data_IF_652157913702
#
_entry.id   IF_652157913702
#
_cell.length_a   1.000
_cell.length_b   1.000
_cell.length_c   1.000
_cell.angle_alpha   90.00
_cell.angle_beta   90.00
_cell.angle_gamma   90.00
#
_symmetry.space_group_name_H-M   'P 1'
#
loop_
_entity.id
_entity.type
_entity.pdbx_description
1 polymer ?
#
# COMPACT_ATOMS: atom_id res chain seq x y z
N UNK A 1 -18.80 18.17 -25.58
CA UNK A 1 -17.67 17.01 -25.03
C UNK A 1 -17.70 16.08 -24.95
N UNK A 2 -17.01 14.60 -25.30
CA UNK A 2 -17.26 13.76 -25.48
C UNK A 2 -17.13 12.93 -23.99
N UNK A 3 -18.37 12.07 -23.46
CA UNK A 3 -19.12 11.54 -22.20
C UNK A 3 -17.61 10.95 -21.88
N UNK A 4 -16.73 10.10 -22.87
CA UNK A 4 -15.30 9.89 -22.35
C UNK A 4 -14.97 10.09 -21.58
N UNK A 5 -14.38 12.04 -22.01
CA UNK A 5 -13.24 12.69 -21.06
C UNK A 5 -14.31 13.03 -20.00
N UNK A 6 -15.33 13.36 -19.65
CA UNK A 6 -16.07 13.57 -18.67
C UNK A 6 -15.85 12.27 -17.90
N UNK A 7 -16.23 10.75 -18.19
CA UNK A 7 -15.79 9.91 -17.13
C UNK A 7 -14.14 9.85 -16.58
N UNK A 8 -13.57 10.22 -17.92
CA UNK A 8 -12.06 9.90 -17.29
C UNK A 8 -11.37 10.85 -16.35
N UNK A 9 -12.33 12.04 -16.31
CA UNK A 9 -12.12 13.21 -15.20
C UNK A 9 -12.72 13.13 -14.22
N UNK A 10 -13.78 12.59 -13.88
CA UNK A 10 -14.25 11.89 -12.75
C UNK A 10 -13.61 10.88 -12.25
N UNK A 11 -13.06 10.21 -12.94
CA UNK A 11 -12.30 8.98 -12.29
C UNK A 11 -11.04 9.24 -11.54
N UNK A 12 -10.46 10.46 -12.44
CA UNK A 12 -9.07 10.45 -11.74
C UNK A 12 -9.33 11.33 -10.59
N UNK A 13 -10.07 12.39 -10.67
CA UNK A 13 -11.01 12.66 -9.28
C UNK A 13 -10.92 11.96 -8.36
N UNK A 14 -11.76 11.04 -8.21
CA UNK A 14 -11.97 10.28 -7.40
C UNK A 14 -10.83 9.99 -6.81
N UNK A 15 -9.46 9.19 -7.69
CA UNK A 15 -8.61 8.38 -7.34
C UNK A 15 -7.84 9.49 -6.54
N UNK A 16 -7.47 10.49 -6.97
CA UNK A 16 -7.01 11.92 -6.27
C UNK A 16 -7.08 12.03 -4.78
N UNK A 17 -8.62 12.10 -4.39
CA UNK A 17 -9.74 12.26 -3.66
C UNK A 17 -9.26 11.11 -2.53
N UNK A 18 -8.70 9.63 -3.03
CA UNK A 18 -9.11 9.00 -1.60
C UNK A 18 -7.23 8.67 -1.58
N UNK A 19 -6.44 9.29 -2.66
CA UNK A 19 -4.95 8.99 -2.22
C UNK A 19 -4.92 9.87 -1.15
N UNK A 20 -5.50 11.74 -1.15
CA UNK A 20 -5.50 12.47 -0.11
C UNK A 20 -6.00 11.81 1.21
N UNK A 21 -7.32 11.14 1.02
CA UNK A 21 -8.11 10.62 2.22
C UNK A 21 -6.28 10.21 2.96
N UNK A 22 -6.44 8.68 2.17
CA UNK A 22 -5.08 7.88 3.00
C UNK A 22 -3.91 8.41 3.22
N UNK A 23 -3.58 9.50 2.78
CA UNK A 23 -2.63 10.38 2.78
C UNK A 23 -2.53 10.71 4.48
N UNK A 24 -3.90 12.20 4.71
CA UNK A 24 -4.50 12.01 6.18
C UNK A 24 -4.44 11.13 6.74
N UNK A 25 -4.56 9.89 6.57
CA UNK A 25 -5.13 9.19 7.72
C UNK A 25 -3.53 9.03 7.97
N UNK A 26 -2.67 8.48 7.41
CA UNK A 26 -1.35 7.57 7.39
C UNK A 26 -0.50 9.10 8.54
N UNK A 27 -0.32 10.20 8.67
CA UNK A 27 -0.06 10.76 9.63
C UNK A 27 -1.03 10.99 10.75
N UNK A 28 -1.70 10.22 11.01
CA UNK A 28 -2.79 10.37 12.38
C UNK A 28 -2.30 9.31 13.17
N UNK A 29 -1.38 10.15 14.73
CA UNK A 29 -0.21 9.87 15.22
C UNK A 29 -1.66 9.25 16.38
N UNK A 30 -0.71 8.20 17.13
CA UNK A 30 -1.58 7.82 18.42
C UNK A 30 -0.28 8.36 19.45
N UNK A 31 -1.02 8.45 20.54
CA UNK A 31 -0.40 8.80 22.22
C UNK A 31 0.52 8.10 22.28
N UNK A 32 0.98 7.09 22.02
CA UNK A 32 1.89 5.99 22.34
C UNK A 32 3.28 5.54 21.22
N UNK A 33 4.28 5.83 21.68
CA UNK A 33 5.18 5.66 20.97
C UNK A 33 5.88 4.46 20.81
N UNK A 34 5.28 3.45 22.44
CA UNK A 34 6.14 2.38 22.60
C UNK A 34 5.34 0.90 21.85
N UNK A 35 3.63 1.18 21.81
CA UNK A 35 2.90 -0.01 21.31
C UNK A 35 2.18 0.54 20.36
N UNK A 36 2.05 0.35 18.85
CA UNK A 36 1.03 0.75 17.83
C UNK A 36 1.15 -0.48 16.75
N UNK A 37 0.87 -0.22 16.00
CA UNK A 37 0.76 -1.10 14.60
C UNK A 37 0.34 -0.75 13.27
N UNK A 38 1.42 -0.89 12.72
CA UNK A 38 1.32 -0.15 11.38
C UNK A 38 0.59 -1.18 10.36
N UNK A 39 -0.69 -0.77 9.51
CA UNK A 39 -1.24 -1.55 8.89
C UNK A 39 -1.93 -0.48 7.44
N UNK A 40 -1.63 -1.41 6.09
CA UNK A 40 -2.77 -0.92 5.25
C UNK A 40 -3.86 -0.12 5.89
N UNK A 41 -4.41 1.25 5.12
CA UNK A 41 -5.44 1.89 5.45
C UNK A 41 -6.19 1.12 4.60
N UNK A 42 -7.89 1.09 5.10
CA UNK A 42 -8.73 0.57 4.98
C UNK A 42 -9.33 1.05 3.07
N UNK A 43 -8.77 2.42 3.17
CA UNK A 43 -9.23 3.02 2.14
C UNK A 43 -8.43 2.47 0.55
N UNK A 44 -7.35 1.93 0.52
CA UNK A 44 -6.69 0.99 -0.10
C UNK A 44 -7.88 -0.20 -0.96
N UNK A 45 -8.96 -1.18 0.01
CA UNK A 45 -9.57 -1.53 -0.15
C UNK A 45 -10.78 -1.30 -1.16
N UNK A 46 -11.49 0.37 -0.77
CA UNK A 46 -12.33 0.95 -1.04
C UNK A 46 -11.89 1.25 -2.82
N UNK A 47 -10.49 1.68 -2.52
CA UNK A 47 -10.30 1.92 -3.87
C UNK A 47 -10.07 0.99 -4.95
N UNK A 48 -9.65 -0.16 -4.35
CA UNK A 48 -10.17 -1.48 -4.70
C UNK A 48 -11.05 -1.94 -5.88
N UNK A 49 -12.00 -2.20 -5.05
CA UNK A 49 -13.45 -1.86 -5.10
C UNK A 49 -14.39 -1.08 -6.05
N UNK A 50 -13.82 0.04 -5.94
CA UNK A 50 -14.28 1.08 -6.99
C UNK A 50 -13.49 1.13 -8.44
N UNK A 51 -12.55 0.46 -8.34
CA UNK A 51 -11.51 0.04 -9.41
C UNK A 51 -12.26 -1.19 -10.27
N UNK A 52 -12.73 -2.39 -9.10
CA UNK A 52 -13.63 -3.28 -9.76
C UNK A 52 -14.84 -2.86 -10.01
N UNK A 53 -15.39 -1.94 -9.85
CA UNK A 53 -16.72 -1.79 -10.15
C UNK A 53 -16.61 -0.80 -11.83
N UNK A 54 -15.82 -0.30 -11.78
CA UNK A 54 -15.66 0.85 -12.99
C UNK A 54 -15.22 -0.32 -14.10
N UNK A 55 -14.65 -1.37 -13.47
CA UNK A 55 -14.16 -2.46 -14.73
C UNK A 55 -15.32 -3.16 -15.00
N UNK A 56 -16.48 -3.54 -14.21
CA UNK A 56 -17.85 -4.37 -14.66
C UNK A 56 -18.24 -3.79 -15.83
N UNK A 57 -18.70 -2.09 -14.79
CA UNK A 57 -19.59 -1.17 -15.80
C UNK A 57 -18.71 -1.43 -17.43
N UNK A 58 -17.47 -0.71 -17.41
CA UNK A 58 -17.27 -0.74 -18.70
C UNK A 58 -17.22 -2.29 -19.56
N UNK A 59 -16.84 -3.42 -18.57
CA UNK A 59 -17.53 -4.63 -19.76
C UNK A 59 -18.81 -5.00 -19.68
N UNK A 60 -19.88 -4.42 -18.98
CA UNK A 60 -21.48 -4.45 -19.45
C UNK A 60 -21.48 -3.89 -20.01
N UNK A 61 -20.85 -2.25 -20.38
CA UNK A 61 -21.22 -1.25 -21.58
C UNK A 61 -20.73 -1.90 -22.95
N UNK A 62 -19.37 -2.85 -23.38
CA UNK A 62 -18.84 -3.24 -24.35
C UNK A 62 -19.65 -4.33 -24.35
N UNK A 63 -20.41 -5.35 -24.10
CA UNK A 63 -20.93 -6.33 -24.15
C UNK A 63 -22.02 -5.95 -24.73
N UNK A 64 -22.65 -4.98 -24.11
CA UNK A 64 -24.34 -4.49 -24.87
C UNK A 64 -24.50 -3.52 -25.94
N UNK A 65 -23.02 -2.66 -25.96
CA UNK A 65 -22.63 -2.53 -27.39
C UNK A 65 -21.74 -3.10 -28.97
N UNK A 66 -21.23 -4.06 -28.33
CA UNK A 66 -20.83 -5.14 -29.34
C UNK A 66 -21.05 -6.19 -29.06
N UNK A 67 -21.61 -6.96 -29.30
CA UNK A 67 -22.51 -8.66 -28.94
C UNK A 67 -21.57 -9.74 -29.24
N UNK A 68 -20.21 -8.93 -30.38
CA UNK A 68 -19.33 -9.72 -31.07
C UNK A 68 -18.19 -10.04 -29.88
N UNK A 69 -18.19 -8.47 -29.12
CA UNK A 69 -16.95 -8.72 -28.30
C UNK A 69 -16.29 -9.66 -27.56
N UNK A 70 -16.99 -10.62 -27.33
CA UNK A 70 -16.40 -11.88 -26.44
C UNK A 70 -16.43 -13.03 -27.38
N UNK A 71 -16.74 -13.08 -28.82
CA UNK A 71 -15.89 -13.91 -29.45
C UNK A 71 -14.74 -13.55 -30.18
N UNK A 72 -14.29 -12.33 -30.24
CA UNK A 72 -12.71 -11.92 -30.39
C UNK A 72 -12.14 -12.00 -28.65
N UNK A 73 -12.52 -12.09 -28.06
CA UNK A 73 -11.51 -12.18 -26.40
C UNK A 73 -10.72 -12.88 -26.47
N UNK A 74 -9.68 -13.10 -26.88
CA UNK A 74 -8.40 -13.80 -26.66
C UNK A 74 -7.90 -14.21 -25.15
N UNK A 75 -6.93 -14.77 -25.45
CA UNK A 75 -6.20 -15.45 -24.49
C UNK A 75 -5.56 -14.25 -23.79
N UNK A 76 -4.95 -13.50 -24.35
CA UNK A 76 -4.18 -12.27 -23.74
C UNK A 76 -5.55 -10.90 -22.86
N UNK A 77 -6.74 -10.79 -23.55
CA UNK A 77 -7.47 -10.92 -22.76
C UNK A 77 -7.89 -11.18 -21.43
N UNK A 78 -7.84 -12.03 -21.32
CA UNK A 78 -8.12 -13.03 -20.57
C UNK A 78 -7.06 -12.84 -18.96
N UNK A 79 -5.52 -13.16 -19.79
CA UNK A 79 -4.61 -12.55 -18.81
C UNK A 79 -4.50 -11.41 -18.47
N UNK A 80 -4.32 -10.38 -19.14
CA UNK A 80 -4.78 -8.92 -18.61
C UNK A 80 -5.65 -8.77 -17.45
N UNK A 81 -7.07 -9.13 -17.43
CA UNK A 81 -7.90 -8.54 -16.56
C UNK A 81 -8.37 -9.74 -15.48
N UNK A 82 -7.28 -11.31 -16.02
CA UNK A 82 -7.32 -11.85 -14.46
C UNK A 82 -5.93 -11.28 -13.78
N UNK A 83 -4.73 -10.47 -14.16
CA UNK A 83 -3.78 -10.14 -13.31
C UNK A 83 -4.49 -8.75 -12.75
N UNK A 84 -5.41 -7.97 -13.39
CA UNK A 84 -6.14 -7.06 -12.89
C UNK A 84 -7.07 -6.90 -11.58
N UNK A 85 -8.02 -8.43 -12.05
CA UNK A 85 -8.48 -8.60 -10.67
C UNK A 85 -7.79 -9.43 -9.50
N UNK A 86 -6.63 -9.68 -9.93
CA UNK A 86 -5.77 -10.39 -8.88
C UNK A 86 -5.16 -8.99 -7.94
N UNK A 87 -4.65 -8.36 -9.11
CA UNK A 87 -4.05 -6.86 -7.61
C UNK A 87 -5.30 -6.49 -7.11
N UNK A 88 -6.61 -6.10 -8.06
CA UNK A 88 -7.70 -5.17 -6.94
C UNK A 88 -7.79 -6.17 -5.72
N UNK A 89 -8.02 -8.03 -5.95
CA UNK A 89 -8.26 -8.84 -4.76
C UNK A 89 -6.99 -8.33 -3.54
N UNK A 90 -5.79 -8.36 -3.92
CA UNK A 90 -4.91 -8.21 -3.28
C UNK A 90 -5.02 -6.82 -2.16
N UNK A 91 -5.25 -5.64 -3.13
CA UNK A 91 -5.97 -4.69 -2.37
C UNK A 91 -6.50 -4.67 -1.18
N UNK A 92 -7.98 -5.39 -1.37
CA UNK A 92 -9.22 -5.71 -0.90
C UNK A 92 -8.76 -6.66 0.54
N UNK A 93 -7.98 -6.90 0.17
CA UNK A 93 -7.25 -8.19 1.38
C UNK A 93 -6.16 -7.80 2.72
N UNK A 94 -5.50 -6.49 2.24
CA UNK A 94 -4.24 -5.76 2.40
C UNK A 94 -4.92 -4.99 3.83
N UNK A 95 -5.71 -4.38 3.93
CA UNK A 95 -5.94 -4.24 5.28
C UNK A 95 -7.03 -5.07 6.36
N UNK A 96 -7.23 -6.40 6.23
CA UNK A 96 -7.03 -7.23 7.38
C UNK A 96 -6.01 -7.53 7.96
N UNK A 97 -6.48 -7.43 9.13
CA UNK A 97 -5.31 -7.83 10.39
C UNK A 97 -4.83 -9.35 9.85
N UNK A 98 -2.91 -9.21 9.87
CA UNK A 98 -2.40 -10.25 9.92
C UNK A 98 -2.37 -10.14 8.76
N UNK A 99 -2.83 -9.57 7.40
CA UNK A 99 -2.36 -9.77 6.16
C UNK A 99 -0.99 -9.08 5.74
N UNK A 100 -1.03 -7.70 6.50
CA UNK A 100 0.58 -6.67 6.04
C UNK A 100 0.25 -5.91 7.44
N UNK A 101 0.82 -6.44 8.27
CA UNK A 101 0.99 -5.99 9.70
C UNK A 101 2.46 -5.50 10.11
N UNK A 102 3.03 -4.38 10.61
CA UNK A 102 4.01 -4.44 11.38
C UNK A 102 3.44 -3.78 12.50
N UNK A 103 4.01 -4.90 13.47
CA UNK A 103 3.42 -4.65 15.42
C UNK A 103 4.64 -3.98 16.22
N UNK A 104 4.36 -2.90 16.47
CA UNK A 104 6.00 -2.73 17.27
C UNK A 104 5.04 -2.87 19.22
N UNK A 105 5.68 -3.20 19.54
CA UNK A 105 5.44 -3.45 21.29
C UNK A 105 6.95 -3.05 22.29
N UNK A 106 7.27 -2.03 22.75
CA UNK A 106 8.09 -1.56 23.42
C UNK A 106 9.42 -1.93 22.19
N UNK A 107 10.37 -2.81 22.56
CA UNK A 107 11.46 -2.79 21.79
C UNK A 107 11.63 -4.03 20.80
N UNK A 108 10.27 -4.62 20.61
CA UNK A 108 10.00 -5.99 19.74
C UNK A 108 9.35 -5.16 18.45
N UNK A 109 9.70 -5.60 17.41
CA UNK A 109 8.61 -5.09 16.33
C UNK A 109 8.58 -6.54 15.54
N UNK A 110 7.40 -7.36 15.35
CA UNK A 110 7.08 -8.54 14.37
C UNK A 110 5.96 -7.79 13.31
N UNK A 111 6.73 -8.30 12.02
CA UNK A 111 6.60 -7.71 10.92
C UNK A 111 5.67 -9.49 10.07
N UNK A 112 4.72 -9.18 9.75
CA UNK A 112 3.93 -10.30 9.94
C UNK A 112 2.85 -10.03 8.31
N UNK A 113 3.74 -11.17 7.18
CA UNK A 113 3.09 -10.92 6.48
C UNK A 113 1.91 -12.35 5.57
N UNK A 114 0.87 -12.33 4.86
CA UNK A 114 -0.31 -13.35 4.80
C UNK A 114 -0.57 -14.52 6.03
N UNK A 115 -0.48 -13.82 7.32
CA UNK A 115 -0.95 -14.39 8.39
C UNK A 115 -0.08 -15.39 8.70
N UNK A 116 0.92 -16.50 7.85
CA UNK A 116 1.88 -16.94 7.58
C UNK A 116 3.29 -16.99 8.28
N UNK A 117 3.73 -15.97 7.31
CA UNK A 117 4.93 -15.32 7.10
C UNK A 117 5.08 -14.12 8.54
N UNK A 118 5.86 -14.80 9.44
CA UNK A 118 6.37 -13.92 10.76
C UNK A 118 7.67 -14.09 11.02
N UNK A 119 8.45 -12.58 11.07
CA UNK A 119 9.74 -11.97 11.26
C UNK A 119 9.95 -11.34 12.68
N UNK A 120 10.61 -11.23 13.36
CA UNK A 120 11.23 -10.98 14.60
C UNK A 120 12.50 -10.04 14.62
N UNK A 121 12.08 -8.70 14.77
CA UNK A 121 13.75 -8.59 15.74
C UNK A 121 13.39 -7.29 16.73
N UNK A 122 14.44 -6.76 17.17
CA UNK A 122 14.61 -5.68 18.29
C UNK A 122 14.64 -4.40 17.53
N UNK A 123 14.17 -3.18 18.09
CA UNK A 123 14.45 -2.28 17.98
C UNK A 123 15.89 -1.80 17.80
N UNK A 124 16.45 -2.32 18.86
CA UNK A 124 18.11 -2.38 20.00
C UNK A 124 19.22 -2.95 18.29
N UNK A 125 18.57 -3.21 17.81
CA UNK A 125 18.97 -4.10 16.70
C UNK A 125 18.86 -3.85 14.54
N UNK A 126 18.31 -2.45 15.12
CA UNK A 126 17.90 -2.36 13.77
C UNK A 126 19.34 -1.19 13.67
N UNK A 127 20.11 -1.42 12.41
CA UNK A 127 21.05 -0.43 12.31
C UNK A 127 21.33 0.84 11.75
N UNK A 128 20.23 0.96 10.47
CA UNK A 128 19.81 2.48 10.45
C UNK A 128 18.43 1.99 9.51
N UNK A 129 17.91 3.35 9.28
CA UNK A 129 16.44 3.35 8.43
C UNK A 129 16.70 4.26 7.31
N UNK A 130 16.36 4.33 6.32
CA UNK A 130 16.57 5.17 5.08
C UNK A 130 15.00 5.41 4.46
N UNK A 131 14.89 6.57 4.79
CA UNK A 131 13.62 7.18 4.01
C UNK A 131 13.36 7.68 2.59
N UNK A 132 12.65 6.89 1.92
CA UNK A 132 12.69 6.84 0.50
C UNK A 132 11.45 7.91 -0.32
N UNK A 133 11.15 7.58 -1.09
CA UNK A 133 9.99 8.40 -1.96
C UNK A 133 8.90 7.08 -1.68
N UNK A 134 7.69 7.14 -0.92
CA UNK A 134 6.21 6.01 -0.74
C UNK A 134 7.24 5.65 0.77
N UNK A 135 7.70 6.04 1.28
CA UNK A 135 8.00 4.85 2.64
C UNK A 135 9.49 4.63 3.61
N UNK A 136 9.68 3.86 3.79
CA UNK A 136 11.08 3.71 4.66
C UNK A 136 11.75 2.49 4.67
N UNK A 137 13.08 2.13 4.11
CA UNK A 137 13.64 1.02 4.36
C UNK A 137 14.15 1.07 5.67
N UNK A 138 14.15 -0.65 6.29
CA UNK A 138 14.62 -0.76 7.15
C UNK A 138 16.02 -1.89 7.54
N UNK A 139 16.41 -1.54 8.25
CA UNK A 139 17.94 -2.61 7.94
C UNK A 139 18.77 -2.79 9.53
N UNK A 140 18.78 -3.94 9.74
CA UNK A 140 19.32 -4.61 10.70
C UNK A 140 20.91 -5.30 10.77
N UNK A 141 21.60 -4.93 12.05
CA UNK A 141 22.67 -5.10 12.22
C UNK A 141 23.25 -6.86 12.05
N UNK A 142 24.03 -6.73 11.34
CA UNK A 142 24.49 -8.24 10.35
C UNK A 142 24.16 -8.64 9.35
N UNK A 143 22.91 -7.59 8.52
CA UNK A 143 22.14 -8.09 7.08
C UNK A 143 21.98 -6.56 6.26
N UNK A 144 23.29 -6.89 4.69
CA UNK A 144 22.87 -6.33 3.67
C UNK A 144 22.15 -5.74 3.36
N UNK A 145 21.05 -6.51 3.31
CA UNK A 145 19.69 -6.63 2.43
C UNK A 145 19.25 -5.72 3.36
N UNK A 146 17.72 -4.89 3.00
CA UNK A 146 16.64 -3.97 4.13
C UNK A 146 15.86 -5.57 4.38
N UNK A 147 15.96 -5.38 5.67
CA UNK A 147 14.83 -6.41 6.68
C UNK A 147 13.70 -6.26 5.95
N UNK A 148 12.69 -4.94 5.94
CA UNK A 148 11.38 -4.90 5.96
C UNK A 148 11.32 -3.26 5.14
N UNK A 149 10.08 -3.12 4.64
CA UNK A 149 9.83 -1.89 4.06
C UNK A 149 8.28 -1.23 4.78
N UNK A 150 8.83 -0.21 5.67
CA UNK A 150 7.39 0.44 5.99
C UNK A 150 6.51 1.51 4.79
N UNK A 151 5.95 1.35 4.37
CA UNK A 151 4.73 2.27 3.79
C UNK A 151 4.49 3.12 4.24
N UNK A 152 4.53 4.53 3.38
CA UNK A 152 4.03 5.93 3.98
C UNK A 152 2.63 5.85 3.95
N UNK A 153 1.91 5.17 3.28
CA UNK A 153 0.79 5.46 3.39
C UNK A 153 -0.34 4.32 4.35
N UNK A 154 0.78 3.73 5.18
CA UNK A 154 0.05 3.20 6.11
C UNK A 154 -0.31 3.73 7.46
N UNK A 155 -1.36 3.48 8.28
CA UNK A 155 -2.02 3.60 9.58
C UNK A 155 -0.60 3.81 10.27
N UNK A 156 -0.33 4.62 11.27
CA UNK A 156 0.91 5.21 12.16
C UNK A 156 2.35 5.04 11.34
N UNK A 157 2.21 5.25 10.20
CA UNK A 157 3.68 5.33 9.74
C UNK A 157 4.73 6.46 10.61
N UNK A 158 4.12 8.17 10.69
CA UNK A 158 4.62 8.79 10.93
C UNK A 158 5.45 8.84 12.61
N UNK A 159 4.44 7.50 13.56
CA UNK A 159 4.83 7.09 14.96
C UNK A 159 5.84 6.37 14.88
N UNK A 160 5.87 5.64 14.05
CA UNK A 160 7.20 4.66 13.37
C UNK A 160 8.36 5.14 12.96
N UNK A 161 8.63 6.33 12.55
CA UNK A 161 9.43 7.16 12.14
C UNK A 161 9.76 8.35 12.99
N UNK A 162 9.40 8.62 13.88
CA UNK A 162 9.02 9.29 15.51
C UNK A 162 10.10 7.97 16.07
N UNK A 163 9.52 7.29 16.35
CA UNK A 163 10.36 6.28 17.47
C UNK A 163 11.49 5.60 16.98
N UNK A 164 12.09 6.00 15.24
CA UNK A 164 12.97 5.49 15.09
C UNK A 164 13.69 6.70 15.15
N UNK A 165 13.60 7.80 14.85
CA UNK A 165 14.12 9.17 15.31
C UNK A 165 15.29 9.57 16.90
N UNK A 166 13.73 8.77 17.58
CA UNK A 166 14.18 8.69 19.02
C UNK A 166 15.35 7.58 19.33
N UNK A 167 15.55 6.98 18.87
CA UNK A 167 16.55 5.65 19.01
C UNK A 167 17.77 6.29 17.94
N UNK A 168 17.29 6.36 16.89
CA UNK A 168 18.42 6.51 15.99
C UNK A 168 19.24 7.63 15.93
N UNK A 169 18.43 8.94 16.45
CA UNK A 169 18.61 10.49 15.61
C UNK A 169 18.41 10.54 14.33
N UNK A 170 17.72 11.98 13.85
CA UNK A 170 17.42 12.22 12.19
C UNK A 170 17.11 11.50 11.70
N UNK A 171 16.77 11.46 11.03
CA UNK A 171 16.45 9.90 9.46
C UNK A 171 17.08 10.96 8.69
N UNK A 172 18.08 10.39 8.14
CA UNK A 172 17.99 10.83 6.34
C UNK A 172 17.58 10.70 5.22
N UNK A 173 16.98 11.52 4.55
CA UNK A 173 16.43 11.35 3.07
C UNK A 173 17.17 11.15 2.06
N UNK A 174 17.45 9.78 2.19
CA UNK A 174 18.39 9.53 0.82
C UNK A 174 17.98 9.67 -0.64
N UNK A 175 17.94 10.74 -1.10
CA UNK A 175 17.34 11.05 -2.66
C UNK A 175 18.56 9.80 -3.19
N UNK A 176 17.94 9.34 -4.31
CA UNK A 176 18.51 8.15 -5.37
C UNK A 176 19.16 9.60 -6.10
N UNK A 177 20.45 9.42 -6.49
CA UNK A 177 21.12 9.99 -7.15
C UNK A 177 21.63 9.17 -7.77
N UNK A 178 20.95 9.25 -9.29
CA UNK A 178 20.88 8.73 -10.61
C UNK A 178 22.49 8.75 -11.21
N UNK A 179 23.42 8.01 -10.89
CA UNK A 179 24.61 7.74 -11.65
C UNK A 179 24.06 6.99 -12.51
#
# INVERSE_FOLDING_TARGET
MDIKYIVGVIIAYFVLFVLDLMRKRSHKQTRSLKRFTIRTILDIAYLGTFCAAVVVVLLIICTINNPEFWEDWNIWGTVVFGAFFFVVFIMMLAPIKGFWDIIVDHDDITVVHFWIFKWHWKISSISHCELKLGGANVYVKGRRRKAFFVDGMTDHYSNFIKRMEKEQGPLEYKLRNKQ
#
